data_IF_665779533583
#
_entry.id   IF_665779533583
#
_cell.length_a   1.000
_cell.length_b   1.000
_cell.length_c   1.000
_cell.angle_alpha   90.00
_cell.angle_beta   90.00
_cell.angle_gamma   90.00
#
_symmetry.space_group_name_H-M   'P 1'
#
loop_
_entity.id
_entity.type
_entity.pdbx_description
1 polymer ?
#
# COMPACT_ATOMS: atom_id res chain seq x y z
N UNK A 1 -23.97 3.97 -22.82
CA UNK A 1 -23.75 3.91 -21.37
C UNK A 1 -23.16 5.29 -20.88
N UNK A 2 -23.84 5.97 -20.32
CA UNK A 2 -22.84 7.46 -19.54
C UNK A 2 -21.43 6.76 -19.35
N UNK A 3 -20.35 7.79 -19.60
CA UNK A 3 -19.08 7.52 -18.90
C UNK A 3 -19.26 7.68 -17.33
N UNK A 4 -19.16 6.67 -16.78
CA UNK A 4 -19.27 7.39 -14.80
C UNK A 4 -18.12 8.40 -15.20
N UNK A 5 -18.21 9.58 -14.56
CA UNK A 5 -17.10 10.29 -14.29
C UNK A 5 -15.84 10.01 -13.42
N UNK A 6 -15.18 10.66 -13.70
CA UNK A 6 -13.43 10.09 -13.09
C UNK A 6 -13.26 10.39 -11.79
N UNK A 7 -12.91 9.80 -11.17
CA UNK A 7 -12.83 9.79 -9.60
C UNK A 7 -11.29 10.96 -9.39
N UNK A 8 -12.04 11.62 -8.26
CA UNK A 8 -11.42 13.14 -8.21
C UNK A 8 -10.32 12.06 -7.14
N UNK A 9 -9.49 12.98 -6.85
CA UNK A 9 -8.21 12.89 -5.81
C UNK A 9 -8.26 12.14 -4.51
N UNK A 10 -9.69 12.68 -3.79
CA UNK A 10 -9.91 12.66 -2.74
C UNK A 10 -10.27 10.83 -2.61
N UNK A 11 -11.14 10.36 -4.08
CA UNK A 11 -11.43 9.40 -4.06
C UNK A 11 -10.74 8.20 -4.02
N UNK A 12 -9.79 8.46 -5.14
CA UNK A 12 -8.38 7.83 -5.11
C UNK A 12 -7.61 7.70 -4.03
N UNK A 13 -7.14 8.53 -3.43
CA UNK A 13 -6.54 8.50 -2.18
C UNK A 13 -6.94 7.79 -1.21
N UNK A 14 -8.34 8.19 -1.24
CA UNK A 14 -9.50 6.98 -0.09
C UNK A 14 -9.19 5.75 -0.67
N UNK A 15 -9.58 5.57 -2.10
CA UNK A 15 -9.09 4.11 -2.22
C UNK A 15 -7.78 3.19 -1.84
N UNK A 16 -6.72 4.08 -2.32
CA UNK A 16 -5.36 3.64 -1.83
C UNK A 16 -5.29 3.44 -0.67
N UNK A 17 -5.65 4.54 0.67
CA UNK A 17 -5.76 4.02 1.97
C UNK A 17 -5.96 2.92 2.33
N UNK A 18 -7.47 2.74 1.81
CA UNK A 18 -8.05 1.14 2.36
C UNK A 18 -7.31 0.40 1.84
N UNK A 19 -6.75 0.09 0.40
CA UNK A 19 -6.36 -0.75 0.22
C UNK A 19 -4.95 -1.16 1.08
N UNK A 20 -4.68 -0.05 1.08
CA UNK A 20 -2.97 -0.46 2.11
C UNK A 20 -3.42 -0.79 3.76
N UNK A 21 -4.52 -0.16 4.28
CA UNK A 21 -5.12 -0.64 5.45
C UNK A 21 -5.61 -1.66 5.32
N UNK A 22 -6.15 -2.58 4.63
CA UNK A 22 -6.66 -3.84 4.62
C UNK A 22 -5.36 -4.61 4.23
N UNK A 23 -4.10 -4.87 3.86
CA UNK A 23 -3.44 -5.26 3.26
C UNK A 23 -2.25 -5.56 4.67
N UNK A 24 -2.05 -3.79 5.53
CA UNK A 24 -1.79 -4.45 6.93
C UNK A 24 -2.66 -5.23 7.75
N UNK A 25 -3.89 -5.74 7.47
CA UNK A 25 -4.97 -5.91 8.46
C UNK A 25 -5.06 -5.72 9.80
N UNK A 26 -5.29 -4.45 9.70
CA UNK A 26 -5.44 -3.32 10.62
C UNK A 26 -7.15 -3.05 10.49
N UNK A 27 -7.87 -2.45 11.76
CA UNK A 27 -9.43 -1.88 11.55
C UNK A 27 -8.57 -0.56 11.33
N UNK A 28 -9.78 0.87 10.98
CA UNK A 28 -9.58 2.08 11.13
C UNK A 28 -9.27 2.60 12.31
N UNK A 29 -9.86 2.03 13.48
CA UNK A 29 -9.46 2.35 14.73
C UNK A 29 -7.95 2.36 14.98
N UNK A 30 -7.44 1.41 14.64
CA UNK A 30 -5.97 0.60 14.83
C UNK A 30 -5.26 2.18 14.02
N UNK A 31 -5.64 2.22 12.97
CA UNK A 31 -4.61 2.89 11.75
C UNK A 31 -4.96 4.59 12.19
N UNK A 32 -6.23 4.76 12.90
CA UNK A 32 -6.15 6.33 13.16
C UNK A 32 -5.41 6.44 14.78
N UNK A 33 -5.10 5.12 16.09
CA UNK A 33 -4.36 5.70 17.15
C UNK A 33 -2.96 5.60 16.70
N UNK A 34 -2.45 4.66 15.28
CA UNK A 34 -1.60 4.72 15.11
C UNK A 34 -0.75 6.43 14.21
N UNK A 35 -1.90 6.67 13.56
CA UNK A 35 -1.83 7.97 13.06
C UNK A 35 -1.75 9.34 13.73
N UNK A 36 -2.33 9.23 14.70
CA UNK A 36 -2.98 10.85 15.73
C UNK A 36 -4.15 10.65 15.70
N UNK A 37 -5.35 9.95 14.81
CA UNK A 37 -6.51 11.11 14.04
C UNK A 37 -7.60 9.72 14.41
N UNK A 38 -8.68 10.46 14.44
CA UNK A 38 -10.04 9.74 14.84
C UNK A 38 -10.49 8.44 13.72
N UNK A 39 -10.70 7.53 14.18
CA UNK A 39 -11.68 6.28 13.35
C UNK A 39 -12.46 7.22 12.31
N UNK A 40 -12.93 7.86 12.79
CA UNK A 40 -14.36 8.63 11.74
C UNK A 40 -13.14 9.12 10.96
N UNK A 41 -12.11 9.84 11.18
CA UNK A 41 -11.32 10.42 10.11
C UNK A 41 -11.26 9.67 8.96
N UNK A 42 -10.52 8.34 9.76
CA UNK A 42 -9.49 7.90 8.50
C UNK A 42 -11.21 7.03 7.51
N UNK A 43 -12.03 6.92 8.23
CA UNK A 43 -13.65 6.38 7.42
C UNK A 43 -13.86 7.47 6.49
N UNK A 44 -14.19 8.43 6.56
CA UNK A 44 -14.32 9.59 6.13
C UNK A 44 -13.67 9.51 4.56
N UNK A 45 -12.20 9.65 5.06
CA UNK A 45 -10.72 9.77 3.90
C UNK A 45 -11.41 8.39 2.78
N UNK A 46 -11.19 7.29 3.84
CA UNK A 46 -11.20 5.72 2.55
C UNK A 46 -12.62 6.27 1.75
N UNK A 47 -13.89 6.89 2.06
CA UNK A 47 -15.20 7.13 1.50
C UNK A 47 -14.73 8.22 0.74
N UNK A 48 -13.45 9.16 0.06
CA UNK A 48 -13.36 9.89 -0.36
C UNK A 48 -14.32 11.35 -0.08
N UNK A 49 -14.71 11.72 1.40
CA UNK A 49 -15.21 12.23 1.87
C UNK A 49 -14.21 13.67 2.37
N UNK A 50 -12.80 13.04 3.08
CA UNK A 50 -12.64 13.84 3.50
C UNK A 50 -11.20 14.59 2.75
N UNK A 51 -10.99 15.71 3.51
CA UNK A 51 -9.61 16.18 2.55
C UNK A 51 -8.67 16.77 3.98
N UNK A 52 -7.64 15.35 3.52
CA UNK A 52 -6.52 15.25 4.50
C UNK A 52 -5.47 16.31 4.44
N UNK A 53 -4.94 16.71 5.46
CA UNK A 53 -3.80 17.76 5.37
C UNK A 53 -2.32 16.76 4.98
N UNK A 54 -1.34 17.46 4.52
CA UNK A 54 -0.35 16.78 4.68
C UNK A 54 0.28 16.34 6.05
N UNK A 55 -0.03 17.01 6.87
CA UNK A 55 0.51 16.40 8.72
C UNK A 55 -0.24 15.08 8.64
N UNK A 56 -1.53 14.69 8.15
CA UNK A 56 -2.64 13.88 8.58
C UNK A 56 -1.61 12.47 7.23
N UNK A 57 -1.93 12.87 6.42
CA UNK A 57 -1.20 12.26 5.32
C UNK A 57 0.19 11.48 5.67
N UNK A 58 1.19 12.08 6.15
CA UNK A 58 2.21 11.62 6.72
C UNK A 58 2.04 10.85 8.17
N UNK A 59 1.08 11.01 9.05
CA UNK A 59 0.99 10.06 10.18
C UNK A 59 0.32 8.72 9.73
N UNK A 60 -0.50 9.10 8.61
CA UNK A 60 -1.34 7.76 7.92
C UNK A 60 -0.07 7.20 7.60
N UNK A 61 1.14 7.29 6.71
CA UNK A 61 1.96 6.47 6.08
C UNK A 61 2.60 6.21 7.07
N UNK A 62 3.31 6.70 8.09
CA UNK A 62 3.41 5.80 9.20
C UNK A 62 2.98 5.17 10.34
N UNK A 63 1.83 5.44 10.20
CA UNK A 63 0.84 3.88 10.64
C UNK A 63 0.73 2.84 10.27
N UNK A 64 0.57 3.08 8.64
CA UNK A 64 0.85 2.11 7.84
C UNK A 64 2.48 1.41 7.28
N UNK A 65 3.04 2.14 8.07
CA UNK A 65 4.33 2.01 7.76
C UNK A 65 5.22 1.62 6.20
N UNK A 66 4.72 2.70 5.64
CA UNK A 66 5.21 2.87 4.43
C UNK A 66 5.32 4.60 4.13
N UNK A 67 5.96 4.98 3.22
CA UNK A 67 6.20 6.09 2.38
C UNK A 67 5.01 6.89 2.19
N UNK A 68 4.77 8.23 2.55
CA UNK A 68 3.91 9.20 2.06
C UNK A 68 4.25 8.84 0.54
N UNK A 69 5.17 8.91 -0.03
CA UNK A 69 4.98 8.24 -1.48
C UNK A 69 4.28 7.13 -2.09
N UNK A 70 4.34 6.40 -1.10
CA UNK A 70 3.42 4.68 -1.91
C UNK A 70 2.07 5.30 -1.02
N UNK A 71 1.92 5.88 -0.74
CA UNK A 71 0.13 6.07 0.11
C UNK A 71 -0.23 6.92 -1.50
N UNK A 72 0.77 8.04 -1.88
CA UNK A 72 0.04 9.21 -3.20
C UNK A 72 -0.01 8.18 -4.38
N UNK A 73 0.87 6.94 -4.04
CA UNK A 73 0.56 6.51 -5.94
C UNK A 73 -0.45 6.20 -5.86
N UNK A 74 -1.58 6.69 -7.02
CA UNK A 74 -2.57 5.75 -7.53
C UNK A 74 -2.50 6.42 -8.87
N UNK A 75 -2.76 5.29 -9.79
CA UNK A 75 -2.80 5.57 -10.85
C UNK A 75 -3.95 5.91 -11.67
N UNK A 76 -4.43 7.37 -11.79
CA UNK A 76 -5.98 7.78 -12.62
C UNK A 76 -5.81 7.40 -13.86
N UNK A 77 -5.00 7.48 -14.63
CA UNK A 77 -5.15 7.19 -16.33
C UNK A 77 -4.55 6.06 -16.54
N UNK A 78 -3.80 5.31 -15.99
CA UNK A 78 -3.28 4.03 -16.60
C UNK A 78 -4.49 2.89 -17.12
N UNK A 79 -4.31 2.64 -18.50
CA UNK A 79 -5.41 1.66 -18.98
C UNK A 79 -5.10 0.49 -18.74
N UNK A 80 -6.82 0.28 -18.52
CA UNK A 80 -6.91 -1.40 -17.99
C UNK A 80 -6.09 -1.83 -18.69
N UNK A 81 -5.77 -3.04 -17.79
CA UNK A 81 -5.05 -4.41 -17.74
C UNK A 81 -3.41 -3.99 -18.36
N UNK A 82 -2.56 -2.91 -17.69
CA UNK A 82 -1.43 -2.81 -17.80
C UNK A 82 -1.36 -3.28 -16.24
N UNK A 83 -1.19 -4.08 -16.08
CA UNK A 83 -1.07 -5.00 -14.92
C UNK A 83 -0.14 -4.57 -14.30
N UNK A 84 0.52 -5.04 -13.15
CA UNK A 84 1.75 -4.25 -12.54
C UNK A 84 1.88 -3.10 -12.34
N UNK A 85 0.80 -2.42 -12.15
CA UNK A 85 1.15 -0.77 -11.17
C UNK A 85 2.15 -1.26 -10.12
N UNK A 86 2.60 -0.28 -9.30
CA UNK A 86 3.04 0.03 -8.11
C UNK A 86 1.94 -0.78 -6.89
N UNK A 87 0.89 -0.70 -7.33
CA UNK A 87 -0.18 -1.10 -6.03
C UNK A 87 0.17 -2.64 -6.35
N UNK A 88 0.61 -3.58 -7.28
CA UNK A 88 0.35 -4.50 -7.36
C UNK A 88 1.90 -5.24 -6.93
N UNK A 89 3.04 -4.23 -7.24
CA UNK A 89 4.53 -4.61 -6.51
C UNK A 89 4.37 -4.24 -5.12
N UNK A 90 3.40 -3.29 -4.73
CA UNK A 90 3.62 -3.48 -3.20
C UNK A 90 2.90 -4.29 -2.41
N UNK A 91 1.54 -5.07 -2.94
CA UNK A 91 1.10 -5.75 -2.33
C UNK A 91 1.58 -7.54 -2.38
N UNK A 92 2.88 -7.51 -3.00
CA UNK A 92 3.38 -8.81 -3.42
C UNK A 92 4.55 -8.32 -2.43
N UNK A 93 5.45 -7.48 -2.23
CA UNK A 93 6.30 -6.78 -1.38
C UNK A 93 6.09 -7.26 0.07
N UNK A 94 4.91 -6.34 0.35
CA UNK A 94 3.83 -6.99 1.95
C UNK A 94 3.80 -7.78 1.96
N UNK A 95 3.15 -9.02 1.19
CA UNK A 95 3.26 -10.54 1.50
C UNK A 95 4.72 -11.05 1.73
N UNK A 96 5.21 -10.51 1.39
CA UNK A 96 6.80 -10.92 1.11
C UNK A 96 7.47 -10.78 2.71
N UNK A 97 7.50 -9.40 3.05
CA UNK A 97 7.61 -9.29 4.23
C UNK A 97 7.39 -9.70 5.39
N UNK A 98 5.82 -9.50 4.97
CA UNK A 98 5.12 -10.41 6.60
C UNK A 98 5.29 -11.87 6.56
N UNK A 99 6.17 -12.88 5.62
CA UNK A 99 5.98 -13.83 5.75
C UNK A 99 7.75 -14.37 6.08
N UNK A 100 8.75 -13.35 5.72
CA UNK A 100 9.58 -13.16 5.82
C UNK A 100 9.74 -12.99 7.75
N UNK A 101 8.94 -12.19 7.87
CA UNK A 101 9.05 -11.23 9.43
C UNK A 101 9.14 -12.62 10.66
N UNK A 102 10.41 -12.33 11.64
CA UNK A 102 10.53 -13.23 12.45
C UNK A 102 11.79 -14.22 11.99
N UNK A 103 11.49 -14.42 10.44
CA UNK A 103 13.01 -15.53 10.27
C UNK A 103 14.42 -14.56 10.62
N UNK A 104 14.84 -16.23 11.07
CA UNK A 104 16.18 -15.92 11.14
C UNK A 104 16.80 -15.87 9.91
N UNK A 105 18.43 -15.10 10.10
CA UNK A 105 19.37 -14.80 9.11
C UNK A 105 19.28 -16.14 7.67
N UNK A 106 19.35 -17.17 8.66
CA UNK A 106 19.52 -18.82 7.99
C UNK A 106 18.43 -18.37 6.98
N UNK A 107 17.33 -18.54 7.45
CA UNK A 107 15.61 -18.85 6.88
C UNK A 107 15.68 -18.14 5.75
N UNK A 108 16.13 -16.76 6.02
CA UNK A 108 15.71 -15.61 5.08
C UNK A 108 17.22 -16.23 4.09
N UNK A 109 18.38 -16.32 4.03
CA UNK A 109 19.13 -16.90 3.14
C UNK A 109 18.74 -18.26 2.71
N UNK A 110 17.91 -19.13 2.76
CA UNK A 110 17.95 -20.36 2.19
C UNK A 110 16.53 -19.91 1.24
N UNK A 111 15.15 -18.90 2.02
CA UNK A 111 14.28 -18.19 1.20
C UNK A 111 14.73 -17.53 -0.34
N UNK A 112 16.17 -17.03 -0.17
CA UNK A 112 16.43 -16.50 -1.17
C UNK A 112 17.12 -17.26 -2.27
N UNK A 113 17.99 -18.34 -1.89
CA UNK A 113 18.30 -18.98 -2.93
C UNK A 113 17.05 -19.97 -3.48
N UNK A 114 16.12 -20.29 -3.16
CA UNK A 114 14.80 -20.64 -3.68
C UNK A 114 14.28 -20.07 -4.21
N UNK A 115 14.02 -18.22 -4.41
CA UNK A 115 13.86 -17.91 -5.48
C UNK A 115 14.34 -17.43 -6.37
N UNK A 116 15.81 -17.29 -6.20
CA UNK A 116 17.08 -17.60 -7.47
C UNK A 116 16.98 -18.61 -7.95
N UNK A 117 16.83 -19.91 -7.59
CA UNK A 117 16.83 -21.38 -8.19
C UNK A 117 15.24 -21.28 -9.21
N UNK A 118 14.41 -20.13 -8.73
CA UNK A 118 12.90 -20.20 -9.25
C UNK A 118 12.90 -19.31 -10.76
N UNK A 119 13.19 -18.09 -9.93
CA UNK A 119 13.55 -16.61 -11.23
C UNK A 119 14.76 -16.42 -11.43
N UNK A 120 16.40 -17.29 -11.46
CA UNK A 120 17.26 -16.93 -11.91
C UNK A 120 17.88 -16.02 -11.17
N UNK A 121 18.93 -16.07 -10.94
CA UNK A 121 19.50 -14.70 -10.25
C UNK A 121 19.19 -13.19 -10.33
N UNK A 122 19.28 -12.51 -9.84
CA UNK A 122 19.02 -11.13 -10.12
C UNK A 122 19.62 -10.75 -10.74
N UNK A 123 19.82 -10.49 -11.49
CA UNK A 123 21.06 -9.71 -11.77
C UNK A 123 21.82 -8.63 -11.60
N UNK A 124 21.82 -8.68 -11.52
CA UNK A 124 22.39 -7.58 -11.77
C UNK A 124 22.52 -7.06 -12.49
N UNK A 125 21.83 -6.56 -12.10
CA UNK A 125 21.25 -5.84 -12.88
C UNK A 125 22.44 -5.07 -13.60
N UNK A 126 23.05 -4.66 -13.72
CA UNK A 126 24.05 -4.20 -14.00
C UNK A 126 23.57 -2.83 -14.42
#
# INVERSE_FOLDING_TARGET
>A
MPRGRRPNVRELFGRRLKALRKLRMITQESLGERAGVSAKLVGQIERGDGNPTLDVIAGLAVGLEVGSKDLLDFEEDRPHGQATGAADAFAANELIRRYLAGRSPEELERALRILEAAFGATADAK
#
